data_IF_863339317612
#
_entry.id   IF_863339317612
#
_cell.length_a   1.000
_cell.length_b   1.000
_cell.length_c   1.000
_cell.angle_alpha   90.00
_cell.angle_beta   90.00
_cell.angle_gamma   90.00
#
_symmetry.space_group_name_H-M   'P 1'
#
loop_
_entity.id
_entity.type
_entity.pdbx_description
1 polymer ?
#
# COMPACT_ATOMS: atom_id res chain seq x y z
N UNK A 1 -0.12 0.60 -33.62
CA UNK A 1 -0.98 0.38 -31.91
C UNK A 1 0.69 0.44 -31.21
N UNK A 2 -0.02 1.99 -30.26
CA UNK A 2 1.04 2.50 -29.05
C UNK A 2 1.00 1.19 -28.03
N UNK A 3 1.58 0.48 -28.26
CA UNK A 3 1.68 -0.04 -26.65
C UNK A 3 1.81 1.03 -25.71
N UNK A 4 0.77 0.76 -24.41
CA UNK A 4 0.78 1.61 -23.47
C UNK A 4 2.05 1.51 -22.59
N UNK A 5 3.33 1.67 -22.57
CA UNK A 5 4.42 2.10 -22.12
C UNK A 5 3.81 2.36 -20.25
N UNK A 6 2.87 2.95 -20.06
CA UNK A 6 2.72 3.88 -18.53
C UNK A 6 2.01 2.52 -17.83
N UNK A 7 1.27 2.04 -18.43
CA UNK A 7 0.40 0.13 -18.15
C UNK A 7 1.68 -0.90 -17.84
N UNK A 8 2.44 -1.04 -18.88
CA UNK A 8 3.40 -1.72 -18.56
C UNK A 8 4.24 -1.53 -17.41
N UNK A 9 5.19 -0.38 -17.35
CA UNK A 9 5.48 0.26 -16.08
C UNK A 9 5.04 0.07 -14.50
N UNK A 10 3.68 0.40 -15.09
CA UNK A 10 2.43 0.16 -13.49
C UNK A 10 2.44 -1.14 -13.45
N UNK A 11 2.21 -2.30 -13.97
CA UNK A 11 1.91 -3.48 -13.30
C UNK A 11 3.17 -4.39 -12.85
N UNK A 12 4.30 -4.24 -13.35
CA UNK A 12 5.69 -4.15 -13.17
C UNK A 12 5.80 -3.67 -11.65
N UNK A 13 5.91 -2.27 -11.63
CA UNK A 13 5.46 -1.89 -10.41
C UNK A 13 4.99 -2.42 -9.04
N UNK A 14 3.46 -3.01 -9.19
CA UNK A 14 2.97 -3.69 -8.70
C UNK A 14 3.05 -4.93 -8.14
N UNK A 15 3.97 -5.57 -9.13
CA UNK A 15 4.35 -6.67 -9.02
C UNK A 15 5.57 -7.14 -8.57
N UNK A 16 6.32 -6.28 -8.63
CA UNK A 16 7.35 -5.70 -7.26
C UNK A 16 7.30 -5.26 -6.10
N UNK A 17 5.96 -4.40 -6.32
CA UNK A 17 5.62 -4.34 -4.60
C UNK A 17 4.85 -6.07 -4.13
N UNK A 18 3.97 -6.39 -4.66
CA UNK A 18 3.54 -7.61 -4.25
C UNK A 18 4.87 -8.44 -3.92
N UNK A 19 5.66 -8.49 -4.79
CA UNK A 19 7.07 -9.42 -4.17
C UNK A 19 7.44 -9.37 -2.71
N UNK A 20 7.70 -7.70 -2.63
CA UNK A 20 8.10 -7.35 -1.35
C UNK A 20 7.39 -7.61 -0.04
N UNK A 21 5.92 -7.06 -0.77
CA UNK A 21 4.96 -7.89 0.51
C UNK A 21 5.10 -9.14 0.89
N UNK A 22 4.76 -9.83 0.18
CA UNK A 22 5.16 -11.30 0.51
C UNK A 22 6.42 -11.80 0.55
N UNK A 23 7.87 -11.28 0.70
CA UNK A 23 8.88 -11.07 1.33
C UNK A 23 8.81 -10.80 2.81
N UNK A 24 7.80 -9.39 2.67
CA UNK A 24 7.79 -8.67 4.19
C UNK A 24 7.30 -9.73 5.00
N UNK A 25 7.76 -9.74 6.57
CA UNK A 25 7.03 -10.66 7.57
C UNK A 25 5.70 -10.28 8.30
N UNK A 26 5.08 -9.79 7.15
CA UNK A 26 3.88 -9.60 7.61
C UNK A 26 3.30 -10.92 7.51
N UNK A 27 3.15 -11.66 6.91
CA UNK A 27 2.60 -13.11 6.55
C UNK A 27 2.29 -13.99 7.76
N UNK A 28 3.64 -13.84 8.89
CA UNK A 28 3.36 -14.59 9.73
C UNK A 28 2.99 -14.25 10.83
N UNK A 29 2.37 -13.32 10.91
CA UNK A 29 1.87 -12.07 11.98
C UNK A 29 -0.24 -12.48 11.71
N UNK A 30 -0.43 -12.33 13.09
CA UNK A 30 -2.12 -12.45 13.41
C UNK A 30 -2.85 -11.00 12.60
N UNK A 31 -2.14 -10.16 12.75
CA UNK A 31 -2.77 -8.63 11.86
C UNK A 31 -2.89 -8.95 10.35
N UNK A 32 -2.15 -10.03 9.80
CA UNK A 32 -2.17 -9.78 8.72
C UNK A 32 -4.25 -9.86 7.54
N UNK A 33 -4.63 -10.84 8.56
CA UNK A 33 -5.92 -11.17 8.42
C UNK A 33 -7.10 -10.06 8.45
N UNK A 34 -6.92 -9.05 9.39
CA UNK A 34 -7.43 -7.66 9.54
C UNK A 34 -7.20 -6.51 8.57
N UNK A 35 -5.83 -6.74 8.23
CA UNK A 35 -5.46 -5.53 7.15
C UNK A 35 -5.95 -5.97 6.04
N UNK A 36 -5.64 -7.35 5.22
CA UNK A 36 -6.71 -8.14 4.07
C UNK A 36 -7.48 -7.84 3.96
N UNK A 37 -8.27 -8.12 4.87
CA UNK A 37 -9.94 -7.71 5.19
C UNK A 37 -10.04 -6.28 4.53
N UNK A 38 -9.86 -5.44 5.43
CA UNK A 38 -9.34 -3.50 5.22
C UNK A 38 -9.53 -3.36 3.95
N UNK A 39 -8.35 -3.77 3.06
CA UNK A 39 -8.39 -3.85 1.64
C UNK A 39 -9.05 -4.56 0.88
N UNK A 40 -9.59 -5.86 1.09
CA UNK A 40 -10.61 -6.44 -0.05
C UNK A 40 -12.25 -5.16 0.31
N UNK A 41 -12.10 -4.54 1.68
CA UNK A 41 -13.25 -3.67 1.47
C UNK A 41 -13.25 -2.60 0.93
N UNK A 42 -11.85 -2.14 0.67
CA UNK A 42 -11.68 -0.71 -0.52
C UNK A 42 -11.63 -1.50 -1.32
N UNK A 43 -11.39 -2.77 -1.80
CA UNK A 43 -11.80 -2.90 -3.76
C UNK A 43 -12.89 -3.38 -3.86
N UNK A 44 -13.71 -3.54 -2.91
CA UNK A 44 -15.11 -4.38 -3.23
C UNK A 44 -15.93 -2.51 -3.35
N UNK A 45 -15.62 -1.85 -2.31
CA UNK A 45 -16.35 -0.57 -1.91
C UNK A 45 -16.08 0.26 -2.89
N UNK A 46 -14.95 0.28 -4.03
CA UNK A 46 -14.53 0.67 -4.96
C UNK A 46 -15.62 0.25 -5.99
N UNK A 47 -15.33 -0.82 -6.39
CA UNK A 47 -16.45 -2.14 -7.35
C UNK A 47 -18.15 -1.56 -7.11
N UNK A 48 -18.60 -1.76 -6.09
CA UNK A 48 -19.71 -1.15 -5.55
C UNK A 48 -20.23 0.57 -6.10
N UNK A 49 -19.08 1.20 -5.76
CA UNK A 49 -19.06 2.68 -6.24
C UNK A 49 -18.91 2.85 -7.33
N UNK A 50 -18.86 1.83 -8.43
CA UNK A 50 -18.79 1.87 -9.88
C UNK A 50 -20.58 1.69 -10.27
N UNK A 51 -21.02 0.67 -9.21
CA UNK A 51 -22.08 0.04 -9.62
C UNK A 51 -23.30 0.57 -8.85
N UNK A 52 -23.04 2.03 -8.30
CA UNK A 52 -23.74 3.00 -7.76
C UNK A 52 -24.38 2.33 -6.51
N UNK A 53 -23.95 1.33 -6.06
CA UNK A 53 -24.83 0.61 -5.08
C UNK A 53 -24.61 1.45 -3.81
N UNK A 54 -26.07 1.38 -3.02
CA UNK A 54 -25.81 2.32 -1.71
C UNK A 54 -25.51 1.36 -0.67
N UNK A 55 -24.75 2.17 0.33
CA UNK A 55 -23.58 1.85 0.87
C UNK A 55 -22.11 1.93 0.56
N UNK A 56 -21.87 2.00 -0.34
CA UNK A 56 -20.42 2.07 -1.40
C UNK A 56 -19.54 2.66 -0.64
N UNK A 57 -20.35 3.91 -0.41
CA UNK A 57 -19.41 4.97 0.55
C UNK A 57 -18.62 4.74 1.76
N UNK A 58 -19.78 3.88 2.19
CA UNK A 58 -19.67 3.84 3.90
C UNK A 58 -18.77 2.62 3.81
N UNK A 59 -18.47 1.68 2.83
CA UNK A 59 -17.65 0.57 2.94
C UNK A 59 -16.17 1.03 2.30
N UNK A 60 -16.00 1.75 2.03
CA UNK A 60 -14.57 3.13 1.71
C UNK A 60 -14.35 3.60 2.53
N UNK A 61 -15.40 3.67 3.20
CA UNK A 61 -14.74 4.92 4.34
C UNK A 61 -14.42 4.14 5.44
N UNK A 62 -15.45 3.06 5.84
CA UNK A 62 -15.02 1.87 6.77
C UNK A 62 -13.36 1.06 6.72
N UNK A 63 -13.85 0.81 5.60
CA UNK A 63 -12.45 0.16 4.79
C UNK A 63 -10.87 0.42 4.84
N UNK A 64 -11.22 1.98 4.43
CA UNK A 64 -9.94 2.81 4.77
C UNK A 64 -9.82 3.17 6.04
N UNK A 65 -10.55 3.62 6.88
CA UNK A 65 -10.56 3.50 8.35
C UNK A 65 -10.17 2.49 9.19
N UNK A 66 -10.53 1.11 9.14
CA UNK A 66 -9.95 0.07 9.21
C UNK A 66 -8.18 0.00 9.47
N UNK A 67 -8.09 0.42 7.68
CA UNK A 67 -6.77 -0.03 7.11
C UNK A 67 -5.87 1.14 8.24
N UNK A 68 -5.87 1.99 8.33
CA UNK A 68 -5.15 3.02 8.94
C UNK A 68 -5.17 2.44 10.53
N UNK A 69 -6.07 2.22 11.48
CA UNK A 69 -6.11 1.83 12.13
C UNK A 69 -5.30 0.53 12.54
N UNK A 70 -5.56 -0.76 11.92
CA UNK A 70 -4.99 -1.49 12.28
C UNK A 70 -3.82 -1.93 11.82
N UNK A 71 -3.22 -1.30 10.64
CA UNK A 71 -1.93 -1.10 10.58
C UNK A 71 -1.23 0.07 10.73
N UNK A 72 -1.67 1.22 11.36
CA UNK A 72 -0.97 2.02 12.41
C UNK A 72 -0.54 0.92 13.81
N UNK A 73 -1.75 0.34 14.58
CA UNK A 73 -1.67 -0.31 15.55
C UNK A 73 -0.51 -1.55 15.77
N UNK A 74 -0.38 -2.33 14.59
CA UNK A 74 0.45 -3.53 14.23
C UNK A 74 1.91 -2.61 13.86
N UNK A 75 2.09 -1.66 13.32
CA UNK A 75 3.62 -0.66 13.10
C UNK A 75 3.61 -0.47 14.77
N UNK A 76 2.86 0.21 15.81
CA UNK A 76 3.54 0.15 16.99
C UNK A 76 4.29 -0.91 18.10
N UNK A 77 3.44 -1.91 17.70
CA UNK A 77 3.78 -3.23 18.50
C UNK A 77 5.17 -3.32 17.97
N UNK A 78 5.88 -3.45 16.68
CA UNK A 78 7.27 -3.78 16.36
C UNK A 78 8.06 -3.10 17.14
N UNK A 79 9.34 -3.72 18.06
CA UNK A 79 10.15 -2.88 18.79
C UNK A 79 11.82 -2.77 18.28
N UNK A 80 11.59 -3.33 16.76
CA UNK A 80 12.71 -2.57 16.19
C UNK A 80 12.26 -2.18 14.91
N UNK A 81 12.49 -1.08 14.35
CA UNK A 81 11.82 -0.16 13.04
C UNK A 81 12.74 -0.39 12.55
N UNK A 82 12.88 -1.05 11.39
CA UNK A 82 13.31 -0.81 9.93
C UNK A 82 13.14 0.62 9.11
N UNK A 83 14.14 1.08 8.51
CA UNK A 83 13.45 2.43 7.66
C UNK A 83 12.29 2.11 6.74
N UNK A 84 12.44 0.50 6.19
CA UNK A 84 11.36 0.17 5.46
C UNK A 84 9.56 -0.35 6.07
N UNK A 85 9.47 0.00 7.19
CA UNK A 85 8.30 -0.42 8.08
C UNK A 85 7.50 1.34 8.09
N UNK A 86 8.24 2.01 8.11
CA UNK A 86 8.12 3.60 8.32
C UNK A 86 7.36 3.90 6.70
N UNK A 87 7.72 3.44 5.61
CA UNK A 87 7.47 3.61 4.49
C UNK A 87 6.49 2.88 3.80
N UNK A 88 6.25 1.61 4.30
CA UNK A 88 5.19 0.31 4.40
C UNK A 88 3.97 1.73 5.13
N UNK A 89 4.14 1.86 6.22
CA UNK A 89 3.19 2.56 7.11
C UNK A 89 2.34 4.24 5.96
N UNK A 90 3.71 4.96 5.42
CA UNK A 90 2.92 5.79 5.26
C UNK A 90 1.93 5.57 3.86
N UNK A 91 2.73 4.45 3.09
CA UNK A 91 2.18 3.90 2.19
C UNK A 91 0.17 3.24 2.59
N UNK A 92 0.16 2.64 3.74
CA UNK A 92 -1.33 2.02 3.89
C UNK A 92 -1.81 3.13 4.67
N UNK A 93 -1.50 4.74 5.24
CA UNK A 93 -2.47 5.27 5.29
C UNK A 93 -2.57 5.99 4.58
N UNK A 94 -1.72 6.14 3.25
CA UNK A 94 -2.58 7.30 2.34
C UNK A 94 -3.10 6.27 0.99
N UNK A 95 -3.36 4.90 1.57
CA UNK A 95 -4.20 4.18 0.70
C UNK A 95 -5.57 4.45 2.05
N UNK A 96 -5.51 4.00 2.77
CA UNK A 96 -7.07 4.58 3.53
C UNK A 96 -7.37 5.87 3.25
N UNK A 97 -6.57 6.78 3.45
CA UNK A 97 -6.85 8.20 3.05
C UNK A 97 -7.40 8.55 1.63
N UNK A 98 -7.24 7.52 0.93
CA UNK A 98 -7.28 7.85 -0.58
C UNK A 98 -9.00 6.80 -0.36
N UNK A 99 -9.12 5.77 -0.11
CA UNK A 99 -10.43 5.13 0.04
C UNK A 99 -11.52 6.33 0.96
N UNK A 100 -11.16 6.56 2.10
CA UNK A 100 -12.12 7.78 2.52
C UNK A 100 -12.38 9.02 1.31
N UNK A 101 -11.42 9.64 0.72
CA UNK A 101 -10.96 10.44 -0.32
C UNK A 101 -12.21 9.92 -1.26
N UNK A 102 -12.28 8.79 -1.80
CA UNK A 102 -13.15 8.12 -2.42
C UNK A 102 -14.25 8.20 -1.91
N UNK A 103 -14.51 7.51 -0.97
CA UNK A 103 -15.97 7.44 -0.40
C UNK A 103 -16.89 8.73 -0.32
N UNK A 104 -16.40 9.85 0.27
CA UNK A 104 -16.76 10.83 0.16
C UNK A 104 -16.93 11.66 -0.84
N UNK A 105 -16.63 11.67 -1.99
CA UNK A 105 -16.68 11.91 -3.38
C UNK A 105 -15.39 13.26 -3.24
N UNK A 106 -14.31 13.43 -2.67
CA UNK A 106 -13.68 14.62 -2.76
C UNK A 106 -13.00 14.15 -4.29
N UNK A 107 -14.02 15.42 -5.02
CA UNK A 107 -12.53 14.88 -6.50
C UNK A 107 -11.39 15.39 -6.35
N UNK A 108 -11.77 16.31 -6.15
CA UNK A 108 -10.58 17.23 -6.47
C UNK A 108 -8.99 16.88 -5.72
N UNK A 109 -9.15 16.18 -5.14
CA UNK A 109 -8.36 15.52 -3.69
C UNK A 109 -7.59 14.02 -4.84
N UNK A 110 -8.28 13.87 -5.24
CA UNK A 110 -7.93 12.50 -6.13
C UNK A 110 -6.79 12.22 -6.85
N UNK A 111 -6.30 13.13 -7.62
CA UNK A 111 -5.18 13.21 -8.16
C UNK A 111 -3.94 13.35 -7.69
N UNK A 112 -4.05 14.38 -6.49
CA UNK A 112 -3.13 14.48 -5.25
C UNK A 112 -2.88 13.10 -4.02
N UNK A 113 -3.67 12.31 -4.18
CA UNK A 113 -3.66 11.08 -3.52
C UNK A 113 -3.27 10.04 -4.30
N UNK A 114 -4.11 9.84 -5.22
CA UNK A 114 -3.05 8.95 -6.71
C UNK A 114 -1.45 9.14 -6.76
N UNK A 115 -1.06 10.46 -6.67
CA UNK A 115 0.32 11.05 -6.75
C UNK A 115 1.13 10.98 -5.79
N UNK A 116 0.40 10.86 -4.51
CA UNK A 116 1.51 10.76 -3.19
C UNK A 116 1.52 8.97 -2.85
N UNK A 117 0.35 8.09 -3.70
CA UNK A 117 0.30 6.94 -3.48
C UNK A 117 1.35 6.23 -4.49
N UNK A 118 1.41 6.72 -5.55
CA UNK A 118 2.37 6.39 -6.80
C UNK A 118 3.84 6.75 -6.14
N UNK A 119 4.33 7.79 -5.38
CA UNK A 119 5.19 8.42 -5.42
C UNK A 119 5.56 7.23 -3.52
N UNK A 120 5.25 7.16 -2.67
CA UNK A 120 5.21 6.43 -1.69
C UNK A 120 5.33 4.72 -2.28
N UNK A 121 4.62 4.68 -3.27
CA UNK A 121 5.08 3.15 -3.67
C UNK A 121 6.20 3.23 -4.32
N UNK A 122 6.47 3.97 -5.02
CA UNK A 122 8.23 4.09 -5.71
C UNK A 122 9.38 4.02 -4.97
N UNK A 123 8.90 5.05 -3.75
CA UNK A 123 9.85 4.83 -2.35
C UNK A 123 9.99 3.46 -1.85
N UNK A 124 9.06 2.98 -1.49
CA UNK A 124 9.15 1.44 -1.09
C UNK A 124 10.29 0.54 -1.91
N UNK A 125 9.94 0.54 -3.35
CA UNK A 125 10.63 0.02 -4.28
C UNK A 125 12.16 0.37 -4.12
N UNK A 126 12.77 1.32 -4.47
CA UNK A 126 13.86 2.07 -4.12
C UNK A 126 14.18 1.59 -3.39
N UNK A 127 14.12 1.70 -2.03
CA UNK A 127 14.21 1.36 -0.87
C UNK A 127 14.78 0.00 -0.26
N UNK A 128 13.59 -0.87 -1.19
CA UNK A 128 14.04 -2.44 -0.83
C UNK A 128 14.84 -2.32 -2.10
N UNK A 129 15.29 -2.29 -3.43
CA UNK A 129 16.24 -2.57 -4.35
C UNK A 129 17.64 -2.05 -3.58
N UNK A 130 17.38 -0.65 -3.29
CA UNK A 130 18.92 -0.29 -2.13
C UNK A 130 19.15 -1.39 -1.55
N UNK A 131 18.08 -1.70 0.16
CA UNK A 131 18.82 -2.80 1.15
C UNK A 131 18.90 -3.62 0.42
N UNK A 132 18.51 -4.03 -0.57
CA UNK A 132 18.60 -5.70 -0.73
C UNK A 132 20.09 -6.22 -1.89
N UNK A 133 19.88 -5.06 -3.02
CA UNK A 133 21.15 -5.21 -4.05
C UNK A 133 22.55 -4.51 -4.32
N UNK A 134 22.43 -3.53 -3.63
CA UNK A 134 23.38 -2.69 -3.44
C UNK A 134 24.03 -2.01 -1.98
N UNK A 135 22.92 -2.77 -0.96
CA UNK A 135 23.59 -2.49 0.42
C UNK A 135 24.12 -3.87 0.86
N UNK A 136 24.04 -5.23 0.33
CA UNK A 136 24.66 -6.38 0.46
C UNK A 136 25.95 -6.58 -0.30
N UNK A 137 25.93 -6.21 -1.56
CA UNK A 137 27.35 -6.06 -2.64
C UNK A 137 28.53 -5.36 -1.77
N UNK A 138 28.09 -4.26 -0.36
CA UNK A 138 29.29 -3.84 -0.06
C UNK A 138 29.73 -4.33 1.30
N UNK A 139 29.32 -5.54 1.68
CA UNK A 139 30.11 -6.09 2.55
C UNK A 139 30.88 -7.04 1.95
N UNK A 140 32.25 -6.62 2.30
CA UNK A 140 32.95 -7.84 1.86
C UNK A 140 33.08 -9.41 2.66
N UNK A 141 32.81 -10.81 1.59
CA UNK A 141 33.07 -11.71 2.53
C UNK A 141 34.12 -11.36 3.61
N UNK A 142 33.17 -12.01 5.25
CA UNK A 142 33.53 -11.99 6.04
C UNK A 142 34.55 -13.45 6.19
N UNK A 143 35.70 -13.29 5.33
CA UNK A 143 37.22 -14.49 5.75
C UNK A 143 36.77 -15.14 7.56
#
# INVERSE_FOLDING_TARGET
MNFPFPLLISAVAYALLLVVIYKGSLSSSAFFIPVLAAVSALVLGGLFKLQHWAGAAELLIGGGTLLIVFYAIWNTRKKQRQRLDWLKLSYGVALGFSGISLGIGWRLGLPWLGGLLQATMWAIILDFVYVTYIRRSTQPPTA
#
